data_IF_107178392367
#
_entry.id   IF_107178392367
#
_cell.length_a   1.000
_cell.length_b   1.000
_cell.length_c   1.000
_cell.angle_alpha   90.00
_cell.angle_beta   90.00
_cell.angle_gamma   90.00
#
_symmetry.space_group_name_H-M   'P 1'
#
loop_
_entity.id
_entity.type
_entity.pdbx_description
1 polymer ?
#
# COMPACT_ATOMS: atom_id res chain seq x y z
N UNK A 1 49.47 -15.70 56.23
CA UNK A 1 47.64 -16.07 55.17
C UNK A 1 46.79 -15.44 55.63
N UNK A 2 45.89 -14.89 56.55
CA UNK A 2 44.69 -14.29 56.46
C UNK A 2 44.90 -13.10 55.01
N UNK A 3 45.65 -12.17 55.25
CA UNK A 3 45.86 -11.30 54.16
C UNK A 3 45.69 -11.75 52.56
N UNK A 4 46.68 -12.54 52.26
CA UNK A 4 47.01 -13.51 51.07
C UNK A 4 45.41 -14.13 50.56
N UNK A 5 44.74 -14.33 51.29
CA UNK A 5 43.61 -15.37 51.13
C UNK A 5 42.28 -13.81 50.59
N UNK A 6 42.67 -12.96 51.21
CA UNK A 6 41.59 -11.77 51.31
C UNK A 6 41.83 -10.92 49.97
N UNK A 7 43.42 -10.76 49.44
CA UNK A 7 43.40 -10.46 48.28
C UNK A 7 42.92 -11.13 46.97
N UNK A 8 43.57 -12.80 47.30
CA UNK A 8 42.64 -13.39 45.92
C UNK A 8 41.00 -13.41 46.37
N UNK A 9 40.29 -13.13 47.07
CA UNK A 9 39.34 -13.21 46.90
C UNK A 9 38.53 -11.86 46.16
N UNK A 10 39.15 -10.51 46.40
CA UNK A 10 39.02 -9.15 46.01
C UNK A 10 39.36 -9.88 44.26
N UNK A 11 40.58 -10.37 44.08
CA UNK A 11 40.92 -10.61 42.66
C UNK A 11 39.95 -11.09 41.76
N UNK A 12 39.04 -12.39 42.56
CA UNK A 12 37.67 -12.94 41.80
C UNK A 12 36.65 -12.74 41.66
N UNK A 13 36.31 -11.41 42.33
CA UNK A 13 35.22 -11.06 42.48
C UNK A 13 35.35 -9.68 41.12
N UNK A 14 36.75 -9.03 41.05
CA UNK A 14 36.86 -7.97 40.06
C UNK A 14 36.70 -8.84 39.11
N UNK A 15 37.38 -10.02 38.65
CA UNK A 15 37.04 -10.76 37.73
C UNK A 15 35.58 -11.35 36.98
N UNK A 16 35.04 -11.94 37.84
CA UNK A 16 33.52 -11.67 37.78
C UNK A 16 32.69 -10.52 37.35
N UNK A 17 33.02 -9.22 37.66
CA UNK A 17 32.32 -7.94 37.43
C UNK A 17 32.56 -8.05 36.18
N UNK A 18 34.24 -7.75 35.71
CA UNK A 18 34.60 -7.55 34.41
C UNK A 18 34.01 -8.82 33.47
N UNK A 19 33.86 -9.82 33.86
CA UNK A 19 33.42 -10.67 32.51
C UNK A 19 32.02 -10.57 32.82
N UNK A 20 31.04 -9.95 33.60
CA UNK A 20 29.69 -9.68 33.75
C UNK A 20 29.21 -8.40 33.35
N UNK A 21 30.17 -7.34 32.86
CA UNK A 21 30.09 -6.42 32.26
C UNK A 21 30.06 -6.51 30.79
N UNK A 22 31.50 -7.46 30.39
CA UNK A 22 31.81 -7.89 28.66
C UNK A 22 30.36 -8.83 28.72
N UNK A 23 29.54 -9.35 29.08
CA UNK A 23 28.38 -10.10 28.67
C UNK A 23 26.99 -9.72 28.36
N UNK A 24 27.27 -8.37 29.68
CA UNK A 24 25.96 -7.34 29.68
C UNK A 24 26.28 -6.61 28.29
N UNK A 25 27.10 -5.77 27.75
CA UNK A 25 27.45 -5.21 26.96
C UNK A 25 27.32 -5.51 25.17
N UNK A 26 27.47 -6.81 25.03
CA UNK A 26 27.79 -7.93 23.98
C UNK A 26 25.75 -8.15 24.25
N UNK A 27 25.20 -8.75 24.88
CA UNK A 27 24.03 -9.19 25.00
C UNK A 27 23.05 -7.70 24.79
N UNK A 28 23.26 -7.00 25.12
CA UNK A 28 22.57 -5.51 24.86
C UNK A 28 22.82 -5.16 23.51
N UNK A 29 24.07 -5.17 22.83
CA UNK A 29 23.96 -4.68 21.50
C UNK A 29 23.42 -5.51 20.45
N UNK A 30 23.35 -6.78 20.73
CA UNK A 30 23.00 -7.90 19.92
C UNK A 30 21.50 -7.62 19.46
N UNK A 31 20.66 -7.10 20.59
CA UNK A 31 19.24 -6.90 20.49
C UNK A 31 18.90 -5.53 19.62
N UNK A 32 19.52 -4.39 19.84
CA UNK A 32 19.61 -3.46 19.08
C UNK A 32 19.92 -4.02 17.63
N UNK A 33 20.87 -4.70 17.34
CA UNK A 33 21.27 -4.74 15.57
C UNK A 33 20.39 -5.84 14.86
N UNK A 34 19.46 -6.64 16.07
CA UNK A 34 18.45 -7.40 15.30
C UNK A 34 17.36 -6.70 14.99
N UNK A 35 16.51 -5.95 16.10
CA UNK A 35 15.69 -4.77 15.92
C UNK A 35 16.05 -4.05 14.30
N UNK A 36 17.15 -3.44 14.56
CA UNK A 36 17.54 -2.33 13.21
C UNK A 36 17.18 -3.44 12.17
N UNK A 37 17.78 -4.27 12.09
CA UNK A 37 18.00 -5.52 10.78
C UNK A 37 15.98 -5.53 10.41
N UNK A 38 15.19 -6.05 11.63
CA UNK A 38 13.81 -6.44 11.37
C UNK A 38 13.27 -4.70 10.93
N UNK A 39 13.62 -3.63 11.32
CA UNK A 39 12.90 -2.24 11.09
C UNK A 39 13.46 -1.98 9.74
N UNK A 40 14.79 -2.42 9.05
CA UNK A 40 14.84 -2.10 8.00
C UNK A 40 14.58 -3.26 6.58
N UNK A 41 14.20 -4.19 7.18
CA UNK A 41 13.51 -5.68 6.36
C UNK A 41 12.48 -4.95 6.12
N UNK A 42 11.53 -4.32 7.34
CA UNK A 42 9.91 -4.05 7.05
C UNK A 42 9.89 -2.62 6.11
N UNK A 43 11.01 -2.02 6.73
CA UNK A 43 10.54 -0.69 5.46
C UNK A 43 10.92 -1.06 3.72
N UNK A 44 11.70 -1.58 3.47
CA UNK A 44 11.79 -2.21 2.22
C UNK A 44 11.22 -3.36 1.79
N UNK A 45 10.45 -3.77 2.65
CA UNK A 45 9.53 -4.23 2.06
C UNK A 45 8.09 -3.83 1.52
N UNK A 46 8.22 -2.47 2.41
CA UNK A 46 6.76 -1.43 2.31
C UNK A 46 7.34 -0.33 0.95
N UNK A 47 8.40 -0.16 1.08
CA UNK A 47 9.01 0.48 -0.40
C UNK A 47 8.72 -0.28 -2.00
N UNK A 48 9.23 -1.57 -1.66
CA UNK A 48 8.71 -2.48 -2.84
C UNK A 48 7.23 -2.88 -3.16
N UNK A 49 6.40 -2.68 -1.82
CA UNK A 49 4.69 -3.21 -2.32
C UNK A 49 4.20 -1.60 -2.63
N UNK A 50 4.77 -0.38 -2.38
CA UNK A 50 4.77 0.97 -2.90
C UNK A 50 4.80 1.21 -4.40
N UNK A 51 6.16 0.27 -4.16
CA UNK A 51 6.66 0.34 -6.22
C UNK A 51 5.73 0.04 -6.68
N UNK A 52 5.36 -1.65 -6.33
CA UNK A 52 4.61 -2.67 -6.99
C UNK A 52 2.95 -2.03 -7.35
N UNK A 53 2.77 -0.72 -6.88
CA UNK A 53 1.66 -0.33 -6.48
C UNK A 53 0.53 -0.93 -5.47
N UNK A 54 0.96 -1.11 -4.34
CA UNK A 54 0.57 -2.15 -3.23
C UNK A 54 0.06 -0.88 -2.36
N UNK A 55 -0.91 -0.52 -2.34
CA UNK A 55 -1.29 0.50 -1.27
C UNK A 55 -1.74 1.97 -1.31
N UNK A 56 -1.61 2.50 -2.87
CA UNK A 56 -1.97 3.82 -3.54
C UNK A 56 -3.56 3.52 -4.22
N UNK A 57 -3.75 5.16 -4.47
CA UNK A 57 -4.87 4.97 -5.18
C UNK A 57 -4.78 4.98 -6.46
N UNK A 58 -5.22 3.93 -7.49
CA UNK A 58 -4.57 3.76 -8.76
C UNK A 58 -6.13 3.16 -9.83
N UNK A 59 -6.15 3.58 -10.73
CA UNK A 59 -7.32 2.91 -11.42
C UNK A 59 -6.21 1.43 -12.46
N UNK A 60 -6.58 0.50 -12.46
CA UNK A 60 -5.58 -0.41 -13.01
C UNK A 60 -6.63 -0.75 -14.59
N UNK A 61 -7.48 -0.55 -14.45
CA UNK A 61 -8.94 -0.47 -15.99
C UNK A 61 -9.49 0.24 -15.89
N UNK A 62 -9.93 0.70 -17.51
CA UNK A 62 -11.17 1.64 -17.53
C UNK A 62 -11.28 1.02 -19.30
N UNK A 63 -12.60 0.57 -19.30
CA UNK A 63 -12.78 0.13 -20.54
C UNK A 63 -14.30 -0.23 -21.17
N UNK A 64 -14.59 0.03 -21.96
CA UNK A 64 -15.54 -0.11 -22.98
C UNK A 64 -15.74 -1.31 -23.71
N UNK A 65 -16.86 -2.12 -23.90
CA UNK A 65 -16.59 -3.15 -24.47
C UNK A 65 -18.24 -3.07 -25.29
N UNK A 66 -18.57 -3.71 -26.37
CA UNK A 66 -18.01 -2.65 -27.37
C UNK A 66 -17.34 -1.09 -27.40
N UNK A 67 -15.97 -0.29 -27.82
CA UNK A 67 -15.71 0.73 -27.80
C UNK A 67 -16.96 1.19 -28.76
N UNK A 68 -17.40 0.37 -29.86
CA UNK A 68 -17.65 1.87 -31.07
C UNK A 68 -19.65 0.78 -31.16
N UNK A 69 -20.11 1.34 -31.04
CA UNK A 69 -21.83 1.05 -31.15
C UNK A 69 -22.34 1.92 -32.11
N UNK A 70 -23.76 1.13 -32.64
CA UNK A 70 -24.96 1.88 -33.32
C UNK A 70 -25.75 2.76 -32.57
N UNK A 71 -26.26 3.94 -33.30
CA UNK A 71 -27.27 4.69 -32.25
C UNK A 71 -28.43 3.44 -31.56
N UNK A 72 -28.70 3.34 -30.32
CA UNK A 72 -29.93 2.82 -29.82
C UNK A 72 -29.24 1.30 -29.24
N UNK A 73 -27.66 1.05 -29.57
CA UNK A 73 -26.83 -0.38 -28.89
C UNK A 73 -27.07 -0.01 -27.10
N UNK A 74 -26.67 -0.97 -26.77
CA UNK A 74 -25.80 -1.01 -25.32
C UNK A 74 -24.47 -1.20 -25.02
N UNK A 75 -23.69 -0.81 -24.78
CA UNK A 75 -22.20 -0.85 -24.39
C UNK A 75 -22.02 -1.33 -22.72
N UNK A 76 -21.01 -1.90 -22.37
CA UNK A 76 -20.57 -2.34 -20.90
C UNK A 76 -19.79 -1.55 -20.80
N UNK A 77 -19.77 -0.65 -19.96
CA UNK A 77 -18.01 0.03 -19.38
C UNK A 77 -17.87 -0.45 -18.06
N UNK A 78 -16.41 -1.04 -17.84
CA UNK A 78 -15.84 -1.70 -16.83
C UNK A 78 -15.03 -0.81 -16.13
N UNK A 79 -14.75 -0.96 -14.75
CA UNK A 79 -13.75 -0.29 -14.22
C UNK A 79 -12.77 -1.66 -13.03
N UNK A 80 -11.84 -1.56 -12.96
CA UNK A 80 -10.94 -2.14 -11.85
C UNK A 80 -10.30 -1.01 -11.28
N UNK A 81 -10.08 -0.47 -9.99
CA UNK A 81 -9.73 0.22 -9.04
C UNK A 81 -9.07 -0.19 -7.95
N UNK A 82 -7.79 0.53 -7.23
CA UNK A 82 -7.31 -0.12 -6.00
C UNK A 82 -7.37 1.30 -4.99
N UNK A 83 -7.11 0.74 -3.78
CA UNK A 83 -7.01 2.02 -3.10
C UNK A 83 -8.22 3.05 -2.89
N UNK A 84 -9.06 2.69 -3.71
CA UNK A 84 -9.93 3.71 -3.88
C UNK A 84 -11.35 3.27 -2.52
N UNK A 85 -12.09 4.51 -1.98
CA UNK A 85 -12.62 4.63 -1.11
C UNK A 85 -14.13 4.50 -1.79
N UNK A 86 -14.20 5.61 -2.64
CA UNK A 86 -15.56 5.76 -3.47
C UNK A 86 -15.23 6.26 -4.98
N UNK A 87 -15.95 5.41 -6.31
CA UNK A 87 -15.63 5.61 -7.47
C UNK A 87 -16.77 6.28 -7.99
N UNK A 88 -17.24 7.67 -8.93
CA UNK A 88 -17.78 8.08 -9.46
C UNK A 88 -17.44 7.86 -11.21
N UNK A 89 -18.52 7.91 -12.21
CA UNK A 89 -18.77 8.07 -13.37
C UNK A 89 -19.38 9.10 -14.25
N UNK A 90 -18.85 9.99 -14.66
CA UNK A 90 -19.44 10.87 -15.69
C UNK A 90 -19.35 10.76 -16.35
N UNK A 91 -20.52 10.42 -17.74
CA UNK A 91 -21.77 11.34 -17.58
C UNK A 91 -22.82 10.39 -16.51
N UNK A 92 -22.93 8.96 -16.33
CA UNK A 92 -23.65 7.95 -15.83
C UNK A 92 -24.27 8.38 -14.62
N UNK A 93 -23.93 8.92 -13.45
CA UNK A 93 -24.08 9.58 -12.76
C UNK A 93 -23.16 10.53 -11.65
N UNK A 94 -23.25 11.58 -11.81
CA UNK A 94 -23.08 12.15 -11.00
C UNK A 94 -23.02 12.03 -9.17
N UNK A 95 -24.42 11.81 -9.04
CA UNK A 95 -24.85 11.83 -7.50
C UNK A 95 -23.93 10.24 -6.75
N UNK A 96 -24.41 8.84 -7.48
CA UNK A 96 -24.08 7.70 -6.94
C UNK A 96 -22.26 7.59 -7.00
N UNK A 97 -21.88 6.81 -5.46
CA UNK A 97 -21.14 6.40 -5.00
C UNK A 97 -21.19 4.82 -5.18
N UNK A 98 -20.23 4.77 -6.02
CA UNK A 98 -20.16 3.28 -6.41
C UNK A 98 -19.20 2.55 -5.62
N UNK A 99 -19.35 0.90 -5.23
CA UNK A 99 -18.38 0.02 -5.01
C UNK A 99 -16.60 0.52 -5.47
N UNK A 100 -15.66 0.33 -4.42
CA UNK A 100 -14.37 0.58 -4.73
C UNK A 100 -13.59 -0.61 -5.39
N UNK A 101 -14.35 -1.32 -5.69
CA UNK A 101 -13.28 -2.36 -6.35
C UNK A 101 -13.56 -2.67 -8.22
N UNK A 102 -14.35 -3.51 -8.55
CA UNK A 102 -14.42 -3.54 -9.95
C UNK A 102 -16.05 -3.29 -10.30
N UNK A 103 -16.40 -3.12 -11.11
CA UNK A 103 -18.06 -2.97 -11.74
C UNK A 103 -18.35 -2.97 -13.10
N UNK A 104 -18.79 -3.83 -13.58
CA UNK A 104 -19.53 -3.12 -14.69
C UNK A 104 -20.88 -2.68 -14.87
N UNK A 105 -20.92 -1.78 -16.05
CA UNK A 105 -22.50 -0.59 -15.85
C UNK A 105 -22.62 -1.05 -17.17
N UNK A 106 -24.06 -0.87 -17.45
CA UNK A 106 -24.42 -1.08 -19.43
C UNK A 106 -24.79 0.64 -19.51
N UNK A 107 -24.49 0.91 -20.45
CA UNK A 107 -25.20 2.60 -21.25
C UNK A 107 -25.41 2.49 -22.39
N UNK A 108 -26.18 3.21 -23.04
CA UNK A 108 -26.85 3.40 -24.50
C UNK A 108 -26.24 4.77 -25.00
N UNK A 109 -25.44 5.47 -25.18
CA UNK A 109 -25.21 6.55 -25.48
C UNK A 109 -25.79 6.83 -26.80
N UNK A 110 -26.56 8.22 -27.29
CA UNK A 110 -27.25 8.43 -28.30
C UNK A 110 -26.27 9.09 -29.80
N UNK A 111 -25.28 9.73 -28.70
CA UNK A 111 -23.60 10.11 -29.52
C UNK A 111 -22.46 9.91 -28.98
N UNK A 112 -21.60 10.48 -29.71
CA UNK A 112 -20.42 10.17 -29.36
C UNK A 112 -20.13 10.73 -27.78
N UNK A 113 -19.88 9.92 -26.61
CA UNK A 113 -19.70 10.01 -25.82
C UNK A 113 -18.72 9.55 -24.54
N UNK A 114 -18.28 10.60 -24.17
CA UNK A 114 -16.57 10.83 -23.23
C UNK A 114 -17.54 10.31 -21.48
N UNK A 115 -16.79 9.06 -21.43
CA UNK A 115 -17.05 8.75 -20.03
C UNK A 115 -15.83 9.42 -19.28
N UNK A 116 -16.05 9.46 -18.20
CA UNK A 116 -14.55 10.07 -17.15
C UNK A 116 -15.49 9.36 -15.58
N UNK A 117 -14.03 8.21 -15.22
CA UNK A 117 -13.97 7.45 -14.05
C UNK A 117 -13.23 8.36 -13.19
N UNK A 118 -13.63 8.92 -12.26
CA UNK A 118 -13.37 9.60 -10.43
C UNK A 118 -13.01 8.51 -9.69
N UNK A 119 -12.13 7.87 -9.02
CA UNK A 119 -11.87 7.07 -7.90
C UNK A 119 -10.90 8.00 -6.64
N UNK A 120 -11.45 7.95 -5.53
CA UNK A 120 -11.18 8.95 -4.67
C UNK A 120 -10.65 7.66 -3.44
N UNK A 121 -9.60 8.54 -2.78
CA UNK A 121 -9.60 7.57 -1.27
C UNK A 121 -9.80 7.63 -0.36
N UNK A 122 -10.58 9.02 0.03
CA UNK A 122 -10.70 9.72 0.99
C UNK A 122 -10.17 10.58 1.94
N UNK A 123 -8.66 10.40 1.54
CA UNK A 123 -7.18 11.47 1.84
C UNK A 123 -7.63 12.32 1.43
N UNK A 124 -7.98 12.48 0.58
CA UNK A 124 -8.15 13.93 -0.22
C UNK A 124 -7.15 13.22 -2.22
N UNK A 125 -6.61 12.39 -2.10
CA UNK A 125 -6.19 12.04 -3.41
C UNK A 125 -7.13 11.56 -4.27
N UNK A 126 -7.10 11.85 -5.85
CA UNK A 126 -7.79 11.50 -6.66
C UNK A 126 -7.20 10.95 -8.04
N UNK A 127 -7.95 10.15 -8.40
CA UNK A 127 -7.09 9.61 -9.80
C UNK A 127 -8.72 9.13 -10.85
N UNK A 128 -7.97 9.90 -11.85
CA UNK A 128 -9.22 10.05 -13.00
C UNK A 128 -8.33 9.53 -14.48
N UNK A 129 -9.60 8.78 -14.94
CA UNK A 129 -9.22 8.14 -16.47
C UNK A 129 -10.77 8.35 -17.28
N UNK A 130 -10.12 8.45 -18.39
CA UNK A 130 -11.48 8.67 -19.70
C UNK A 130 -10.68 8.02 -20.91
N UNK A 131 -12.50 7.72 -21.17
CA UNK A 131 -12.72 7.09 -22.64
C UNK A 131 -13.74 7.44 -23.29
N UNK A 132 -13.66 7.39 -24.58
CA UNK A 132 -14.60 7.46 -25.92
C UNK A 132 -15.25 6.41 -26.14
N UNK A 133 -16.65 6.48 -26.00
CA UNK A 133 -17.75 5.33 -26.92
C UNK A 133 -18.18 5.87 -28.10
N UNK A 134 -17.94 5.69 -29.36
CA UNK A 134 -18.24 6.08 -30.53
C UNK A 134 -19.85 5.35 -30.87
N UNK A 135 -20.62 6.02 -31.86
CA UNK A 135 -21.77 5.85 -31.83
C UNK A 135 -21.90 6.02 -33.75
N UNK A 136 -21.89 5.49 -34.03
CA UNK A 136 -22.19 4.74 -35.68
C UNK A 136 -23.65 5.07 -36.44
#
# INVERSE_FOLDING_TARGET
MRRAMQFLGLLIVAALIYDGTIFYSRWSGNREAARAQTQKEASQERKELDAMGGGGLKIISFYAAPAAIRRGDRTTLCYGVIGAKSVRMEPVSADELWPALTRCVHVSPKKDTEYKLIAEDGAGHSATQTIAVAVK
#
